data_IF_879880849908
#
_entry.id   IF_879880849908
#
_cell.length_a   1.000
_cell.length_b   1.000
_cell.length_c   1.000
_cell.angle_alpha   90.00
_cell.angle_beta   90.00
_cell.angle_gamma   90.00
#
_symmetry.space_group_name_H-M   'P 1'
#
loop_
_entity.id
_entity.type
_entity.pdbx_description
1 polymer ?
#
# COMPACT_ATOMS: atom_id res chain seq x y z
N UNK A 1 5.40 3.64 -15.64
CA UNK A 1 5.20 2.74 -14.75
C UNK A 1 6.69 2.21 -13.74
N UNK A 2 7.44 2.30 -13.07
CA UNK A 2 7.03 2.09 -11.59
C UNK A 2 8.25 1.32 -11.31
N UNK A 3 9.42 1.19 -12.00
CA UNK A 3 10.64 0.64 -12.01
C UNK A 3 11.17 1.37 -10.75
N UNK A 4 11.28 3.14 -10.82
CA UNK A 4 11.65 3.87 -9.69
C UNK A 4 10.84 3.77 -8.30
N UNK A 5 9.03 4.14 -8.21
CA UNK A 5 8.56 3.69 -7.79
C UNK A 5 8.64 2.53 -6.67
N UNK A 6 8.80 1.47 -7.55
CA UNK A 6 9.35 0.39 -6.81
C UNK A 6 10.30 0.46 -6.38
N UNK A 7 11.37 0.80 -6.35
CA UNK A 7 12.73 1.25 -6.01
C UNK A 7 12.83 2.11 -4.57
N UNK A 8 11.53 3.33 -4.56
CA UNK A 8 11.28 3.39 -3.70
C UNK A 8 10.80 2.87 -2.47
N UNK A 9 9.87 2.27 -2.64
CA UNK A 9 8.87 1.48 -1.91
C UNK A 9 9.30 0.07 -1.21
N UNK A 10 10.27 -0.01 -1.86
CA UNK A 10 10.97 -1.85 -1.48
C UNK A 10 11.90 -1.66 -0.38
N UNK A 11 13.21 -0.42 0.25
CA UNK A 11 13.87 -0.72 1.17
C UNK A 11 13.14 -0.63 3.01
N UNK A 12 12.03 0.09 2.96
CA UNK A 12 11.35 0.50 4.07
C UNK A 12 10.09 -0.80 4.01
N UNK A 13 9.96 -1.51 2.84
CA UNK A 13 8.93 -2.71 2.69
C UNK A 13 9.97 -4.08 3.64
N UNK A 14 10.90 -4.12 2.70
CA UNK A 14 11.80 -5.14 3.60
C UNK A 14 12.19 -4.91 5.19
N UNK A 15 12.39 -3.54 5.58
CA UNK A 15 12.52 -3.79 6.94
C UNK A 15 11.15 -3.72 7.65
N UNK A 16 10.44 -3.42 7.24
CA UNK A 16 8.87 -3.75 7.95
C UNK A 16 8.96 -5.37 8.31
N UNK A 17 8.74 -6.02 6.62
CA UNK A 17 8.66 -7.93 6.56
C UNK A 17 9.63 -8.07 7.65
N UNK A 18 10.51 -7.75 7.91
CA UNK A 18 11.81 -8.20 8.72
C UNK A 18 11.31 -8.12 10.01
N UNK A 19 10.25 -6.91 10.43
CA UNK A 19 10.14 -6.60 12.26
C UNK A 19 8.91 -6.91 11.91
N UNK A 20 8.56 -8.14 11.31
CA UNK A 20 7.23 -8.79 11.59
C UNK A 20 5.42 -8.04 11.92
N UNK A 21 5.29 -8.38 12.94
CA UNK A 21 3.97 -7.41 13.24
C UNK A 21 4.53 -6.34 14.62
N UNK A 22 6.11 -5.96 14.52
CA UNK A 22 6.64 -5.15 15.36
C UNK A 22 7.06 -3.73 14.61
N UNK A 23 6.80 -3.81 13.14
CA UNK A 23 7.27 -2.54 12.57
C UNK A 23 6.32 -1.92 11.48
N UNK A 24 6.09 -1.49 11.23
CA UNK A 24 4.91 -0.47 10.01
C UNK A 24 5.62 0.29 9.52
N UNK A 25 5.56 -0.38 8.10
CA UNK A 25 5.99 0.77 6.98
C UNK A 25 4.55 1.70 6.82
N UNK A 26 4.90 2.85 6.30
CA UNK A 26 3.43 4.05 6.22
C UNK A 26 4.76 4.87 4.78
N UNK A 27 3.66 4.71 3.63
CA UNK A 27 4.16 5.19 2.33
C UNK A 27 2.98 5.73 1.88
N UNK A 28 3.28 7.05 2.26
CA UNK A 28 2.58 8.66 1.85
C UNK A 28 3.43 9.40 0.34
N UNK A 29 1.79 9.68 -0.64
CA UNK A 29 2.39 10.38 -1.91
C UNK A 29 3.61 11.60 -1.65
N UNK A 30 4.53 12.24 -1.73
CA UNK A 30 5.05 13.14 -1.59
C UNK A 30 4.06 14.77 -1.69
N UNK A 31 3.96 15.02 -0.84
CA UNK A 31 3.02 16.50 -1.03
C UNK A 31 1.54 16.49 -0.76
N UNK A 32 0.70 14.92 -0.56
CA UNK A 32 -0.45 14.80 -0.18
C UNK A 32 -0.36 13.98 0.46
N UNK A 33 -1.02 13.93 1.83
CA UNK A 33 -1.17 13.26 2.79
C UNK A 33 -2.02 12.47 2.71
N UNK A 34 -3.32 12.58 1.84
CA UNK A 34 -4.69 12.10 2.06
C UNK A 34 -4.28 10.94 1.41
N UNK A 35 -3.10 10.36 0.47
CA UNK A 35 -2.91 9.27 -0.30
C UNK A 35 -2.00 8.36 0.41
N UNK A 36 -2.30 7.46 0.88
CA UNK A 36 -1.25 6.82 2.01
C UNK A 36 -1.56 5.67 2.14
N UNK A 37 -0.19 4.69 2.50
CA UNK A 37 -0.63 3.23 2.49
C UNK A 37 0.74 2.46 3.72
N UNK A 38 -0.25 2.05 4.73
CA UNK A 38 0.43 1.29 5.71
C UNK A 38 0.77 -0.21 5.60
N UNK A 39 1.87 -0.90 5.63
CA UNK A 39 2.44 -2.29 5.74
C UNK A 39 2.70 -2.88 7.36
N UNK A 40 2.05 -4.04 7.80
CA UNK A 40 2.39 -4.60 8.50
C UNK A 40 2.07 -6.00 9.15
N UNK A 41 2.67 -6.54 8.60
CA UNK A 41 3.02 -8.39 8.93
C UNK A 41 1.76 -9.16 8.19
N UNK A 42 2.21 -8.24 6.92
CA UNK A 42 0.87 -9.17 5.75
C UNK A 42 -0.32 -8.37 5.50
N UNK A 43 -0.70 -7.49 6.11
CA UNK A 43 -1.75 -6.75 6.00
C UNK A 43 -1.73 -5.05 5.34
N UNK A 44 -2.49 -4.49 4.62
CA UNK A 44 -1.79 -3.70 4.08
C UNK A 44 -3.35 -2.84 4.84
N UNK A 45 -3.31 -1.29 5.23
CA UNK A 45 -4.41 -0.38 5.22
C UNK A 45 -4.25 0.67 4.54
N UNK A 46 -4.63 1.17 4.18
CA UNK A 46 -4.71 2.10 2.63
C UNK A 46 -5.70 3.02 2.48
N UNK A 47 -5.58 3.98 2.59
CA UNK A 47 -6.73 5.52 2.22
C UNK A 47 -7.46 5.05 1.10
N UNK A 48 -9.13 5.12 1.38
CA UNK A 48 -9.85 4.72 0.40
C UNK A 48 -10.88 5.41 0.11
N UNK A 49 -10.69 6.96 -0.91
CA UNK A 49 -11.71 8.09 -0.99
C UNK A 49 -13.35 7.79 -2.02
N UNK A 50 -12.77 6.24 -2.33
CA UNK A 50 -14.02 6.21 -3.27
C UNK A 50 -15.32 5.77 -2.06
N UNK A 51 -16.74 6.49 -2.72
CA UNK A 51 -17.66 5.47 -2.18
C UNK A 51 -18.38 4.56 -2.30
N UNK A 52 -17.53 4.39 -3.68
CA UNK A 52 -18.26 2.47 -4.18
C UNK A 52 -17.15 1.46 -3.17
N UNK A 53 -18.12 0.54 -3.20
CA UNK A 53 -17.21 -0.86 -2.85
C UNK A 53 -16.08 -1.26 -2.94
N UNK A 54 -15.03 -1.55 -2.63
CA UNK A 54 -13.78 -1.24 -2.97
C UNK A 54 -13.52 -2.84 -3.27
N UNK A 55 -14.49 -3.79 -3.52
CA UNK A 55 -14.14 -5.25 -4.14
C UNK A 55 -13.81 -5.42 -5.49
N UNK A 56 -14.27 -4.78 -6.64
CA UNK A 56 -13.99 -4.91 -7.56
C UNK A 56 -13.02 -4.06 -7.98
N UNK A 57 -12.49 -3.09 -7.40
CA UNK A 57 -10.51 -2.51 -7.50
C UNK A 57 -9.88 -3.51 -7.07
N UNK A 58 -9.97 -4.00 -5.88
CA UNK A 58 -9.50 -5.00 -4.83
C UNK A 58 -9.03 -6.60 -5.90
N UNK A 59 -9.88 -6.52 -6.24
CA UNK A 59 -9.87 -7.74 -7.41
C UNK A 59 -8.84 -8.20 -8.41
N UNK A 60 -9.30 -6.08 -8.88
CA UNK A 60 -8.25 -6.26 -10.78
C UNK A 60 -6.76 -6.37 -9.65
N UNK A 61 -6.74 -5.68 -9.03
CA UNK A 61 -4.95 -5.61 -8.30
C UNK A 61 -4.83 -7.03 -8.49
N UNK A 62 -5.58 -7.90 -7.52
CA UNK A 62 -5.31 -9.50 -7.53
C UNK A 62 -4.23 -9.48 -6.14
N UNK A 63 -3.90 -10.70 -5.56
CA UNK A 63 -3.12 -10.82 -4.47
C UNK A 63 -3.85 -10.36 -3.48
N UNK A 64 -4.67 -9.70 -3.12
CA UNK A 64 -5.43 -9.56 -1.49
C UNK A 64 -6.77 -10.11 -0.95
N UNK A 65 -7.17 -10.19 -0.05
CA UNK A 65 -8.41 -10.85 0.54
C UNK A 65 -8.89 -9.30 1.34
N UNK A 66 -10.15 -8.61 1.03
CA UNK A 66 -10.43 -7.66 1.65
C UNK A 66 -11.30 -8.14 3.36
N UNK A 67 -10.24 -7.56 4.45
CA UNK A 67 -10.51 -7.84 5.69
C UNK A 67 -11.74 -6.76 6.40
N UNK A 68 -11.86 -5.61 6.38
CA UNK A 68 -12.48 -4.41 6.25
C UNK A 68 -12.22 -2.73 5.49
N UNK A 69 -13.15 -2.63 5.34
CA UNK A 69 -13.55 -1.05 4.58
C UNK A 69 -14.21 -0.02 5.18
N UNK A 70 -13.77 1.07 4.75
CA UNK A 70 -15.13 2.28 5.05
C UNK A 70 -15.13 3.15 4.00
N UNK A 71 -16.17 2.60 3.42
CA UNK A 71 -15.82 4.17 2.30
C UNK A 71 -15.58 5.21 2.16
N UNK A 72 -15.07 5.90 1.59
CA UNK A 72 -13.90 7.00 1.77
C UNK A 72 -13.31 7.66 2.70
N UNK A 73 -13.08 6.62 3.35
CA UNK A 73 -12.10 6.85 4.27
C UNK A 73 -10.85 5.30 4.29
N UNK A 74 -11.03 3.95 4.49
CA UNK A 74 -10.19 3.47 3.83
C UNK A 74 -10.21 1.76 4.04
N UNK A 75 -9.03 1.14 3.10
CA UNK A 75 -9.57 -0.56 3.10
C UNK A 75 -8.68 -0.98 3.91
N UNK A 76 -8.76 -2.18 4.55
CA UNK A 76 -7.71 -3.27 5.07
C UNK A 76 -7.47 -4.31 4.38
N UNK A 77 -6.50 -4.84 3.68
CA UNK A 77 -6.54 -6.19 3.35
C UNK A 77 -5.29 -7.02 3.37
N UNK A 78 -5.36 -8.31 3.29
CA UNK A 78 -4.56 -9.19 3.93
C UNK A 78 -3.81 -9.58 2.32
N UNK A 79 -2.62 -9.35 2.25
CA UNK A 79 -1.80 -9.95 0.83
C UNK A 79 -1.83 -11.29 0.74
N UNK A 80 -1.79 -11.60 -0.05
CA UNK A 80 -1.82 -13.31 -0.52
C UNK A 80 -0.26 -13.21 -1.32
N UNK A 81 0.76 -12.50 -0.76
CA UNK A 81 2.23 -12.64 -1.74
C UNK A 81 3.16 -12.28 -0.20
N UNK A 82 4.35 -12.60 -0.53
CA UNK A 82 5.01 -12.38 0.87
C UNK A 82 6.58 -11.60 0.09
N UNK A 83 6.86 -11.88 -0.91
CA UNK A 83 8.15 -11.25 -1.32
C UNK A 83 7.89 -9.86 -1.16
N UNK A 84 9.20 -9.55 -1.23
CA UNK A 84 9.46 -7.79 -1.30
C UNK A 84 8.91 -7.48 -2.93
N UNK A 85 9.38 -8.02 -3.73
CA UNK A 85 9.35 -7.24 -5.38
C UNK A 85 7.44 -7.40 -5.19
N UNK A 86 6.58 -8.33 -5.18
CA UNK A 86 5.47 -8.43 -5.43
C UNK A 86 4.56 -7.16 -4.52
N UNK A 87 4.75 -7.24 -3.34
CA UNK A 87 4.00 -6.53 -2.22
C UNK A 87 4.35 -4.92 -2.60
N UNK A 88 5.58 -4.88 -3.10
CA UNK A 88 5.84 -3.57 -3.53
C UNK A 88 5.05 -2.86 -5.09
N UNK A 89 5.07 -4.08 -5.96
CA UNK A 89 4.52 -4.09 -7.08
C UNK A 89 2.73 -3.79 -6.63
N UNK A 90 2.41 -4.51 -5.57
CA UNK A 90 0.90 -4.55 -5.18
C UNK A 90 0.89 -2.49 -4.85
N UNK A 91 1.44 -2.78 -3.81
CA UNK A 91 1.29 -0.66 -3.15
C UNK A 91 1.45 0.17 -4.23
N UNK A 92 2.44 -0.48 -5.37
CA UNK A 92 2.79 0.87 -6.29
C UNK A 92 1.42 1.11 -7.63
N UNK A 93 0.67 -0.21 -7.90
CA UNK A 93 -0.62 -0.33 -8.53
C UNK A 93 -1.95 0.37 -7.58
N UNK A 94 -2.11 0.07 -6.49
CA UNK A 94 -2.45 0.46 -5.43
C UNK A 94 -2.65 2.21 -5.71
N UNK A 95 -1.23 2.73 -5.52
CA UNK A 95 -1.28 4.30 -5.62
C UNK A 95 -1.87 4.69 -7.08
N UNK A 96 -0.89 4.02 -8.32
CA UNK A 96 -1.96 4.43 -9.10
C UNK A 96 -2.97 4.36 -10.04
N UNK A 97 -3.81 2.51 -9.41
CA UNK A 97 -5.05 2.95 -10.01
C UNK A 97 -6.18 3.11 -9.15
N UNK A 98 -6.02 3.10 -7.47
CA UNK A 98 -7.38 3.39 -6.71
C UNK A 98 -7.00 4.99 -6.46
N UNK A 99 -5.59 5.55 -6.08
CA UNK A 99 -5.42 6.15 -5.34
C UNK A 99 -4.92 7.58 -6.60
N UNK A 100 -4.58 7.20 -7.84
CA UNK A 100 -4.70 8.29 -9.39
C UNK A 100 -3.65 8.48 -9.15
N UNK A 101 -2.50 8.13 -8.72
CA UNK A 101 -1.04 8.69 -8.62
C UNK A 101 -0.42 8.79 -10.30
N UNK A 102 -0.11 9.95 -10.16
CA UNK A 102 0.69 10.03 -11.58
C UNK A 102 1.73 9.17 -11.48
N UNK A 103 2.42 8.83 -13.11
CA UNK A 103 3.23 7.85 -13.06
C UNK A 103 4.87 7.98 -13.02
N UNK A 104 4.70 9.16 -12.41
CA UNK A 104 6.50 9.63 -11.57
C UNK A 104 6.16 10.35 -10.07
N UNK A 105 4.96 9.81 -9.55
CA UNK A 105 4.53 10.17 -7.73
C UNK A 105 6.20 9.97 -7.48
N UNK A 106 6.21 10.56 -5.70
CA UNK A 106 7.51 9.80 -5.06
C UNK A 106 6.89 9.94 -3.76
N UNK A 107 7.18 8.56 -3.00
CA UNK A 107 6.87 8.11 -1.48
C UNK A 107 7.91 9.08 -0.56
N UNK A 108 7.23 9.60 0.48
CA UNK A 108 7.68 9.61 1.83
C UNK A 108 7.36 8.17 2.49
N UNK A 109 8.63 7.63 3.02
CA UNK A 109 8.33 6.50 3.86
C UNK A 109 9.23 6.67 5.24
N UNK A 110 8.08 6.33 6.43
CA UNK A 110 8.19 6.25 7.73
C UNK A 110 8.13 4.84 8.33
N UNK A 111 8.86 4.56 9.20
CA UNK A 111 9.14 3.15 10.05
C UNK A 111 8.92 3.08 11.34
N UNK A 112 7.55 2.58 11.95
CA UNK A 112 7.53 2.75 13.04
C UNK A 112 7.65 1.59 13.90
N UNK A 113 8.08 1.78 15.04
CA UNK A 113 8.05 0.21 16.21
C UNK A 113 6.64 0.14 16.83
N UNK A 114 6.12 -0.64 16.76
CA UNK A 114 4.81 -1.16 17.34
C UNK A 114 4.54 -1.76 18.89
#
# INVERSE_FOLDING_TARGET
MSANQIAEISPGLREAIAGGDNLCATFVIAGDENRWIQFVGGTVNAAYPHTQDPAPLIMALGDAVIESFEPGQYVTVRLQVVDVYSIARWIDRYFEQVLAADNDYSVDVTLESL
#
